data_IF_573471191923
#
_entry.id   IF_573471191923
#
_cell.length_a   1.000
_cell.length_b   1.000
_cell.length_c   1.000
_cell.angle_alpha   90.00
_cell.angle_beta   90.00
_cell.angle_gamma   90.00
#
_symmetry.space_group_name_H-M   'P 1'
#
loop_
_entity.id
_entity.type
_entity.pdbx_description
1 polymer ?
#
# COMPACT_ATOMS: atom_id res chain seq x y z
N UNK A 1 19.37 11.55 3.42
CA UNK A 1 18.71 11.12 2.06
C UNK A 1 18.91 10.09 1.74
N UNK A 2 18.00 9.04 2.04
CA UNK A 2 18.05 7.55 1.87
C UNK A 2 17.55 7.70 0.66
N UNK A 3 18.38 6.87 -0.10
CA UNK A 3 18.08 6.70 -1.39
C UNK A 3 17.66 5.36 -1.46
N UNK A 4 16.16 5.44 -1.79
CA UNK A 4 15.25 4.27 -1.90
C UNK A 4 16.03 3.75 -3.11
N UNK A 5 15.48 2.04 -2.40
CA UNK A 5 16.80 1.12 -3.55
C UNK A 5 15.75 1.24 -4.54
N UNK A 6 15.65 1.26 -6.15
CA UNK A 6 14.33 1.74 -7.22
C UNK A 6 14.00 -0.09 -7.37
N UNK A 7 14.53 -0.84 -7.13
CA UNK A 7 13.84 -2.38 -7.08
C UNK A 7 12.87 -2.39 -5.73
N UNK A 8 13.18 -1.82 -5.02
CA UNK A 8 12.24 -1.90 -3.60
C UNK A 8 11.29 -1.65 -3.96
N UNK A 9 11.15 0.02 -4.44
CA UNK A 9 9.77 0.67 -4.61
C UNK A 9 8.91 -0.01 -5.61
N UNK A 10 9.78 -0.50 -6.72
CA UNK A 10 9.34 -1.33 -7.98
C UNK A 10 8.12 -2.68 -7.43
N UNK A 11 8.81 -2.84 -6.34
CA UNK A 11 8.12 -4.23 -5.81
C UNK A 11 6.81 -3.60 -4.65
N UNK A 12 7.46 -2.80 -4.30
CA UNK A 12 6.77 -2.53 -2.82
C UNK A 12 5.24 -1.40 -3.82
N UNK A 13 4.96 -1.17 -4.89
CA UNK A 13 3.83 -0.70 -5.85
C UNK A 13 3.46 -1.45 -6.16
N UNK A 14 3.87 -2.25 -6.66
CA UNK A 14 3.15 -3.76 -7.32
C UNK A 14 2.41 -3.87 -6.09
N UNK A 15 3.32 -4.50 -4.91
CA UNK A 15 1.92 -5.26 -3.91
C UNK A 15 0.84 -4.06 -3.50
N UNK A 16 1.14 -3.08 -3.29
CA UNK A 16 0.80 -2.05 -3.07
C UNK A 16 -0.75 -1.72 -4.35
N UNK A 17 -0.08 -2.01 -5.74
CA UNK A 17 -1.52 -2.12 -6.56
C UNK A 17 -2.33 -3.24 -6.89
N UNK A 18 -1.45 -4.30 -6.73
CA UNK A 18 -1.74 -5.88 -5.92
C UNK A 18 -3.40 -5.89 -4.85
N UNK A 19 -3.22 -5.33 -3.70
CA UNK A 19 -3.70 -5.46 -2.91
C UNK A 19 -5.04 -4.13 -2.40
N UNK A 20 -4.38 -2.90 -2.94
CA UNK A 20 -5.44 -1.42 -2.83
C UNK A 20 -5.72 -0.91 -3.72
N UNK A 21 -5.00 -1.08 -5.33
CA UNK A 21 -5.19 -0.47 -6.45
C UNK A 21 -4.66 0.19 -6.41
N UNK A 22 -3.98 1.07 -5.73
CA UNK A 22 -2.97 2.26 -5.52
C UNK A 22 -1.49 2.06 -5.39
N UNK A 23 -1.04 3.18 -6.14
CA UNK A 23 0.39 3.18 -5.91
C UNK A 23 1.11 4.44 -4.98
N UNK A 24 2.17 4.03 -4.87
CA UNK A 24 3.13 5.14 -3.67
C UNK A 24 2.61 6.65 -4.11
N UNK A 25 2.41 6.98 -5.11
CA UNK A 25 2.50 8.76 -5.32
C UNK A 25 0.95 8.91 -5.16
N UNK A 26 0.08 8.04 -5.63
CA UNK A 26 -1.66 7.95 -5.35
C UNK A 26 -1.86 8.09 -3.88
N UNK A 27 -0.99 7.34 -3.15
CA UNK A 27 -1.14 7.71 -1.34
C UNK A 27 -0.70 8.36 -1.10
N UNK A 28 -0.07 9.28 -1.50
CA UNK A 28 1.21 10.18 -0.96
C UNK A 28 2.22 10.25 -0.57
N UNK A 29 2.88 8.66 -0.46
CA UNK A 29 3.67 8.27 -0.02
C UNK A 29 5.37 9.65 -0.69
N UNK A 30 5.66 9.97 0.44
CA UNK A 30 7.11 10.64 0.28
C UNK A 30 8.37 9.86 0.39
N UNK A 31 9.09 9.83 -0.09
CA UNK A 31 10.92 9.65 0.18
C UNK A 31 11.09 9.09 1.58
N UNK A 32 10.77 9.79 2.41
CA UNK A 32 10.94 9.80 3.84
C UNK A 32 9.59 8.69 4.26
N UNK A 33 8.69 8.46 4.08
CA UNK A 33 7.88 7.61 4.48
C UNK A 33 8.04 6.05 3.87
N UNK A 34 8.31 5.95 2.52
CA UNK A 34 9.00 4.89 2.10
C UNK A 34 10.24 4.74 2.65
N UNK A 35 11.50 5.46 3.05
CA UNK A 35 12.47 5.01 3.71
C UNK A 35 12.16 4.44 5.28
N UNK A 36 11.40 4.78 6.17
CA UNK A 36 10.57 3.87 7.17
C UNK A 36 10.13 3.08 6.76
N UNK A 37 9.62 2.26 5.80
CA UNK A 37 9.33 0.96 5.43
C UNK A 37 10.18 0.09 4.87
N UNK A 38 11.04 0.97 3.79
CA UNK A 38 12.34 0.12 3.05
C UNK A 38 13.10 -0.74 3.70
N UNK A 39 13.16 -0.96 5.16
CA UNK A 39 13.59 -1.48 6.22
C UNK A 39 13.06 -2.74 6.22
N UNK A 40 12.05 -2.72 6.10
CA UNK A 40 10.87 -4.04 5.90
C UNK A 40 11.07 -4.70 4.22
N UNK A 41 10.43 -6.18 4.03
CA UNK A 41 10.48 -6.40 2.87
C UNK A 41 9.20 -5.49 2.00
N UNK A 42 8.73 -5.24 0.84
CA UNK A 42 8.20 -4.61 0.53
C UNK A 42 6.55 -5.20 0.51
N UNK A 43 6.08 -6.14 0.44
CA UNK A 43 4.66 -7.22 0.69
C UNK A 43 4.62 -6.71 2.21
N UNK A 44 5.15 -6.99 3.15
CA UNK A 44 5.08 -6.67 4.93
C UNK A 44 4.83 -5.06 4.82
N UNK A 45 5.64 -4.11 4.33
CA UNK A 45 5.45 -2.89 4.40
C UNK A 45 3.97 -2.32 3.39
N UNK A 46 3.53 -3.06 2.57
CA UNK A 46 2.50 -2.60 1.94
C UNK A 46 1.67 -3.03 2.87
N UNK A 47 1.44 -3.94 3.59
CA UNK A 47 0.26 -4.80 4.30
C UNK A 47 0.85 -3.36 5.69
N UNK A 48 1.57 -3.19 6.22
CA UNK A 48 1.38 -2.12 7.14
C UNK A 48 0.94 -0.94 6.99
N UNK A 49 1.35 -0.32 5.41
CA UNK A 49 1.14 1.00 5.22
C UNK A 49 -0.74 0.85 5.13
N UNK A 50 -1.27 0.09 4.30
CA UNK A 50 -2.80 -0.54 4.25
C UNK A 50 -3.42 -0.36 5.82
N UNK A 51 -2.96 -0.98 7.01
CA UNK A 51 -3.29 -1.39 8.42
C UNK A 51 -3.33 0.15 8.78
N UNK A 52 -2.21 1.00 8.46
CA UNK A 52 -1.99 2.07 9.14
C UNK A 52 -2.74 3.43 8.73
N UNK A 53 -3.59 3.12 7.09
CA UNK A 53 -3.73 4.52 7.38
C UNK A 53 -5.18 3.95 6.93
N UNK A 54 -5.74 2.60 7.31
CA UNK A 54 -7.54 2.52 7.13
C UNK A 54 -7.11 2.09 5.81
N UNK A 55 -6.63 1.34 4.49
CA UNK A 55 -6.71 1.33 3.19
C UNK A 55 -8.04 0.48 3.02
N UNK A 56 -9.16 0.95 2.53
CA UNK A 56 -10.09 -0.29 2.18
C UNK A 56 -9.38 -0.93 0.76
N UNK A 57 -8.77 -2.38 1.51
CA UNK A 57 -8.16 -3.23 0.07
C UNK A 57 -9.58 -3.45 -0.73
N UNK A 58 -9.00 -3.35 -1.57
CA UNK A 58 -9.69 -4.00 -2.79
C UNK A 58 -10.41 -5.33 -2.94
N UNK A 59 -9.83 -6.33 -1.90
CA UNK A 59 -10.74 -7.38 -1.64
C UNK A 59 -11.26 -7.32 -0.07
N UNK A 60 -11.88 -6.12 -0.23
CA UNK A 60 -12.73 -5.44 0.84
C UNK A 60 -14.35 -6.12 -0.19
N UNK A 61 -14.16 -7.23 -1.16
CA UNK A 61 -15.55 -6.90 -1.50
C UNK A 61 -16.77 -6.16 -0.33
N UNK A 62 -17.24 -5.34 -1.23
CA UNK A 62 -18.66 -4.88 -0.45
C UNK A 62 -19.94 -6.08 -0.50
N UNK A 63 -20.31 -6.22 1.19
CA UNK A 63 -21.44 -6.78 0.65
C UNK A 63 -22.26 -5.34 -0.17
N UNK A 64 -22.66 -5.63 -0.96
CA UNK A 64 -23.53 -4.71 -1.67
C UNK A 64 -24.66 -4.49 -1.08
N UNK A 65 -24.60 -3.13 -0.44
CA UNK A 65 -25.72 -3.27 0.98
C UNK A 65 -27.30 -2.97 0.42
N UNK A 66 -27.68 -4.41 -0.21
CA UNK A 66 -29.07 -4.34 -1.08
C UNK A 66 -29.64 -5.38 -0.76
N UNK A 67 -29.98 -5.19 0.23
CA UNK A 67 -31.41 -6.51 0.63
C UNK A 67 -31.99 -5.92 1.73
N UNK A 68 -32.89 -5.03 1.24
CA UNK A 68 -33.94 -4.42 2.59
C UNK A 68 -34.45 -5.78 3.48
N UNK A 69 -34.46 -5.59 4.65
CA UNK A 69 -35.86 -6.08 5.38
C UNK A 69 -36.70 -5.93 5.13
#
# INVERSE_FOLDING_TARGET
MTKIDPTWLKAFDNELLHLFAIDHSDAGMDEYLLGCYADLPPREAALAFGSDYDLERDDALWPRLGTPV
#
